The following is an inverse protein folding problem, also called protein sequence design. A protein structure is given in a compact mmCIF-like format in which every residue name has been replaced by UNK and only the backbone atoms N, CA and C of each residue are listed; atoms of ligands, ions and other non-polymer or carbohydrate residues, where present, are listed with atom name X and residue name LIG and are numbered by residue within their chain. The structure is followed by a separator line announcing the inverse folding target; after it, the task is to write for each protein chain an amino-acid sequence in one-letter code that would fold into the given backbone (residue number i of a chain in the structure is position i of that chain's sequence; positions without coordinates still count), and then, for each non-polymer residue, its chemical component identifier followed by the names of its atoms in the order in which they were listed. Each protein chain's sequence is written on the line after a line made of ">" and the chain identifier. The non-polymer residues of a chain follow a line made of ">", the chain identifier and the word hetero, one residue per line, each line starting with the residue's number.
data_IF_588758983177
#
_entry.id   IF_588758983177
#
_cell.length_a   1.000
_cell.length_b   1.000
_cell.length_c   1.000
_cell.angle_alpha   90.00
_cell.angle_beta   90.00
_cell.angle_gamma   90.00
#
_symmetry.space_group_name_H-M   'P 1'
#
loop_
_entity.id
_entity.type
_entity.pdbx_description
1 polymer ?
#
# COMPACT_ATOMS: atom_id res chain seq x y z
N UNK A 1 -0.56 -23.37 11.33
CA UNK A 1 0.11 -21.80 11.14
C UNK A 1 0.36 -21.26 12.26
N UNK A 2 1.71 -20.51 12.88
CA UNK A 2 2.23 -19.55 13.79
C UNK A 2 1.54 -18.38 13.35
N UNK A 3 0.76 -17.63 14.02
CA UNK A 3 0.38 -16.30 13.38
C UNK A 3 1.49 -15.22 14.08
N UNK A 4 1.49 -14.14 13.69
CA UNK A 4 2.34 -13.27 14.37
C UNK A 4 1.87 -13.41 16.34
N UNK A 5 3.05 -13.29 17.07
CA UNK A 5 2.84 -12.95 18.64
C UNK A 5 2.12 -11.44 18.74
N UNK A 6 3.06 -10.72 17.56
CA UNK A 6 2.39 -9.17 17.92
C UNK A 6 2.71 -8.78 16.29
N UNK A 7 1.70 -7.80 15.60
CA UNK A 7 1.97 -7.29 14.10
C UNK A 7 2.08 -5.58 14.68
N UNK A 8 2.60 -4.81 14.18
CA UNK A 8 2.85 -3.39 13.87
C UNK A 8 2.16 -2.50 12.90
N UNK A 9 2.38 -1.46 13.25
CA UNK A 9 2.25 -0.45 12.19
C UNK A 9 3.44 0.21 11.22
N UNK A 10 3.36 0.01 10.46
CA UNK A 10 4.69 0.61 9.38
C UNK A 10 4.26 1.39 8.55
N UNK A 11 4.98 2.54 8.51
CA UNK A 11 4.41 3.56 7.62
C UNK A 11 5.62 3.90 6.14
N UNK A 12 5.46 3.60 4.78
CA UNK A 12 6.58 4.16 4.37
C UNK A 12 6.51 5.13 3.49
N UNK A 13 7.15 6.39 3.67
CA UNK A 13 6.90 7.46 2.91
C UNK A 13 7.77 8.12 2.23
N UNK A 14 7.84 9.77 2.01
CA UNK A 14 8.57 10.27 1.44
C UNK A 14 8.97 9.98 0.00
N UNK A 15 9.39 11.55 -0.89
CA UNK A 15 9.60 11.37 -2.61
C UNK A 15 10.34 10.46 -3.03
N UNK A 16 10.89 9.29 -2.64
CA UNK A 16 12.48 9.09 -3.01
C UNK A 16 11.78 7.46 -3.91
N UNK A 17 12.44 6.62 -4.68
CA UNK A 17 12.08 5.58 -5.08
C UNK A 17 12.14 4.43 -3.88
N UNK A 18 10.98 3.24 -3.85
CA UNK A 18 11.56 2.05 -3.14
C UNK A 18 10.23 1.60 -2.05
N UNK A 19 8.99 2.37 -1.86
CA UNK A 19 8.55 2.73 -0.58
C UNK A 19 7.41 1.30 -1.34
N UNK A 20 6.95 1.14 -2.46
CA UNK A 20 6.20 -0.23 -2.73
C UNK A 20 7.28 -1.52 -3.15
N UNK A 21 8.12 -1.23 -3.62
CA UNK A 21 9.78 -2.30 -3.35
C UNK A 21 10.04 -2.49 -1.93
N UNK A 22 9.83 -1.83 -1.22
CA UNK A 22 9.88 -2.23 0.11
C UNK A 22 8.95 -3.08 0.61
N UNK A 23 7.68 -2.36 0.73
CA UNK A 23 6.55 -3.31 1.39
C UNK A 23 6.53 -4.94 0.37
N UNK A 24 7.26 -4.84 -0.74
CA UNK A 24 6.85 -6.24 -1.20
C UNK A 24 7.96 -7.03 -0.88
N UNK A 25 9.03 -6.43 -0.72
CA UNK A 25 10.43 -7.14 -0.37
C UNK A 25 9.51 -7.59 1.57
N UNK A 26 9.22 -7.05 2.48
CA UNK A 26 8.56 -7.42 3.20
C UNK A 26 7.55 -8.68 2.96
N UNK A 27 6.96 -8.29 2.41
CA UNK A 27 5.84 -9.34 1.58
C UNK A 27 6.16 -10.82 1.35
N UNK A 28 7.08 -11.01 0.61
CA UNK A 28 8.41 -12.09 -0.12
C UNK A 28 8.68 -12.68 1.27
N UNK A 29 9.32 -11.65 2.08
CA UNK A 29 9.75 -12.35 3.48
C UNK A 29 8.48 -13.12 4.76
N UNK A 30 7.59 -12.54 4.34
CA UNK A 30 6.65 -12.81 5.07
C UNK A 30 5.84 -14.49 4.31
N UNK A 31 6.14 -14.24 3.25
CA UNK A 31 5.46 -15.34 2.39
C UNK A 31 6.36 -16.78 2.41
N UNK A 32 7.64 -16.42 2.62
CA UNK A 32 8.79 -17.17 2.38
C UNK A 32 8.71 -18.00 4.05
N UNK A 33 8.20 -17.51 5.10
CA UNK A 33 7.85 -17.64 6.48
C UNK A 33 6.70 -18.96 6.64
N UNK A 34 5.88 -18.66 5.18
CA UNK A 34 4.46 -19.55 5.74
C UNK A 34 3.31 -18.51 6.14
N UNK A 35 3.52 -17.09 6.00
CA UNK A 35 2.64 -15.88 6.67
C UNK A 35 1.69 -15.48 5.12
N UNK A 36 0.34 -15.43 5.75
CA UNK A 36 -0.54 -14.83 4.96
C UNK A 36 -0.42 -13.29 4.65
N UNK A 37 -0.43 -13.05 3.19
CA UNK A 37 -0.14 -11.83 3.04
C UNK A 37 -1.50 -11.35 2.18
N UNK A 38 -1.42 -10.25 2.49
CA UNK A 38 -3.01 -9.19 1.44
C UNK A 38 -2.24 -7.84 1.47
N UNK A 39 -1.93 -7.65 -0.44
CA UNK A 39 -1.89 -6.40 -0.48
C UNK A 39 -3.07 -5.74 -1.11
N UNK A 40 -3.31 -4.38 -1.01
CA UNK A 40 -4.52 -3.43 -1.60
C UNK A 40 -3.69 -2.09 -2.22
N UNK A 41 -3.61 -2.55 -3.48
CA UNK A 41 -2.64 -1.37 -3.80
C UNK A 41 -4.18 -0.13 -4.75
N UNK A 42 -4.08 0.97 -3.82
CA UNK A 42 -5.07 2.41 -4.32
C UNK A 42 -4.27 2.60 -5.52
N UNK A 43 -5.63 3.17 -6.52
CA UNK A 43 -4.72 4.28 -7.58
C UNK A 43 -4.53 3.48 -8.63
N UNK A 44 -3.91 2.08 -8.39
CA UNK A 44 -2.37 1.08 -9.43
C UNK A 44 -3.10 0.62 -10.30
N UNK A 45 -4.72 -0.13 -10.04
CA UNK A 45 -5.70 -0.86 -11.16
C UNK A 45 -5.30 -0.16 -12.39
N UNK A 46 -5.61 -1.27 -13.26
CA UNK A 46 -5.45 -1.02 -14.40
C UNK A 46 -4.19 -0.61 -15.30
N UNK A 47 -3.05 -0.78 -14.41
CA UNK A 47 -1.46 -0.72 -15.21
C UNK A 47 -0.79 -2.06 -14.98
N UNK A 48 0.04 -2.62 -15.75
CA UNK A 48 0.53 -3.74 -16.13
C UNK A 48 2.18 -3.78 -15.06
N UNK A 49 1.72 -3.69 -13.95
CA UNK A 49 2.44 -4.08 -13.33
C UNK A 49 3.26 -5.14 -13.38
N UNK A 50 4.81 -5.75 -13.05
CA UNK A 50 5.69 -6.41 -13.07
C UNK A 50 5.53 -7.68 -12.36
N UNK A 51 4.80 -7.55 -10.84
CA UNK A 51 4.92 -8.11 -9.57
C UNK A 51 3.64 -8.75 -10.10
N UNK A 52 2.45 -8.28 -10.64
CA UNK A 52 0.86 -8.63 -10.93
C UNK A 52 1.57 -10.33 -11.41
N UNK A 53 2.64 -10.25 -12.10
CA UNK A 53 2.67 -11.89 -13.18
C UNK A 53 3.28 -13.22 -12.39
N UNK A 54 3.85 -12.64 -11.03
CA UNK A 54 4.45 -13.77 -10.18
C UNK A 54 3.42 -14.06 -9.02
N UNK A 55 2.41 -13.05 -8.54
CA UNK A 55 1.55 -13.49 -7.15
C UNK A 55 0.87 -14.74 -7.46
N UNK A 56 0.10 -15.29 -8.53
CA UNK A 56 -0.45 -16.34 -8.53
C UNK A 56 0.84 -17.41 -8.18
N UNK A 57 2.17 -17.46 -8.28
CA UNK A 57 3.00 -18.45 -8.35
C UNK A 57 3.23 -18.51 -6.56
N UNK A 58 3.13 -17.43 -5.73
CA UNK A 58 3.69 -17.28 -4.30
C UNK A 58 1.97 -17.86 -3.71
N UNK A 59 2.50 -18.78 -3.10
CA UNK A 59 1.20 -19.63 -1.86
C UNK A 59 1.56 -18.47 -0.60
N UNK A 60 0.19 -18.28 -0.42
CA UNK A 60 -0.48 -17.24 0.78
C UNK A 60 -0.03 -15.83 0.57
N UNK A 61 -0.44 -15.82 -1.14
CA UNK A 61 -0.35 -14.42 -1.25
C UNK A 61 -1.45 -13.95 -1.74
N UNK A 62 -1.98 -12.46 -1.58
CA UNK A 62 -3.46 -11.97 -2.08
C UNK A 62 -3.07 -10.88 -2.68
N UNK A 63 -3.31 -10.54 -3.75
CA UNK A 63 -3.50 -8.73 -4.19
C UNK A 63 -5.02 -8.10 -5.14
N UNK A 64 -4.70 -7.22 -4.69
CA UNK A 64 -5.93 -6.58 -5.30
C UNK A 64 -5.75 -4.69 -5.50
N UNK A 65 -5.87 -4.77 -6.95
CA UNK A 65 -5.56 -3.14 -7.06
C UNK A 65 -6.92 -2.56 -7.46
N UNK A 66 -6.90 -0.73 -7.09
CA UNK A 66 -7.80 -0.43 -7.50
C UNK A 66 -7.39 0.90 -8.45
N UNK A 67 -8.58 1.24 -9.42
CA UNK A 67 -7.79 2.44 -10.24
C UNK A 67 -8.23 2.31 -11.56
N UNK A 68 -8.29 3.13 -12.68
CA UNK A 68 -8.83 3.04 -13.67
C UNK A 68 -7.31 2.89 -14.84
N UNK A 69 -6.20 2.75 -14.46
CA UNK A 69 -4.91 2.50 -15.22
C UNK A 69 -4.71 4.37 -15.91
N UNK A 70 -5.13 5.19 -15.21
CA UNK A 70 -4.58 6.94 -15.07
C UNK A 70 -4.35 7.06 -13.86
N UNK A 71 -3.36 8.14 -14.53
CA UNK A 71 -3.00 8.72 -13.44
C UNK A 71 -4.31 9.71 -12.67
N UNK A 72 -4.15 10.02 -11.64
CA UNK A 72 -5.44 10.99 -10.63
C UNK A 72 -4.75 12.84 -11.14
N UNK A 73 -5.49 13.78 -12.09
CA UNK A 73 -5.12 14.58 -12.21
C UNK A 73 -5.43 15.96 -12.06
N UNK A 74 -6.97 15.56 -11.75
CA UNK A 74 -7.86 16.38 -11.44
C UNK A 74 -8.31 16.95 -9.75
N UNK A 75 -7.94 18.25 -10.18
CA UNK A 75 -8.38 18.54 -8.61
C UNK A 75 -10.17 19.18 -8.73
N UNK A 76 -11.15 18.97 -8.02
CA UNK A 76 -11.22 17.77 -7.01
C UNK A 76 -11.31 16.76 -8.29
N UNK A 77 -10.75 15.64 -7.40
CA UNK A 77 -10.80 14.00 -8.40
C UNK A 77 -11.94 13.64 -8.49
N UNK A 78 -11.96 12.49 -10.21
CA UNK A 78 -13.20 12.36 -9.87
C UNK A 78 -13.84 11.22 -9.64
N UNK A 79 -15.35 11.09 -9.95
CA UNK A 79 -16.13 10.67 -9.36
C UNK A 79 -15.83 9.04 -8.87
N UNK A 80 -15.51 8.73 -10.26
CA UNK A 80 -14.60 7.24 -10.46
C UNK A 80 -13.48 6.83 -9.54
N UNK A 81 -12.67 7.75 -9.20
CA UNK A 81 -11.69 7.27 -8.59
C UNK A 81 -11.29 7.93 -7.50
N UNK A 82 -12.58 8.36 -6.97
CA UNK A 82 -12.97 8.32 -5.29
C UNK A 82 -13.78 7.04 -5.26
N UNK A 83 -14.49 6.76 -6.35
CA UNK A 83 -15.34 5.25 -5.75
C UNK A 83 -14.98 4.21 -5.81
N UNK A 84 -13.60 3.57 -6.71
CA UNK A 84 -12.87 2.87 -6.23
C UNK A 84 -11.88 3.31 -5.21
N UNK A 85 -11.33 4.29 -4.98
CA UNK A 85 -10.59 4.26 -3.59
C UNK A 85 -11.15 4.19 -2.53
N UNK A 86 -12.55 4.23 -2.46
CA UNK A 86 -13.73 3.85 -1.16
C UNK A 86 -14.02 2.93 -1.32
N UNK A 87 -14.10 1.82 -2.88
CA UNK A 87 -13.92 0.23 -2.66
C UNK A 87 -12.90 -0.79 -2.37
N UNK A 88 -11.41 0.32 -2.33
CA UNK A 88 -10.48 -0.27 -1.88
C UNK A 88 -9.46 -0.06 -0.07
N UNK A 89 -10.63 0.77 0.21
CA UNK A 89 -10.52 0.98 1.46
C UNK A 89 -11.79 0.37 2.22
N UNK A 90 -12.82 0.14 1.65
CA UNK A 90 -13.74 -0.84 2.42
C UNK A 90 -13.25 -2.09 1.90
N UNK A 91 -12.56 -2.66 1.21
CA UNK A 91 -11.93 -3.93 1.57
C UNK A 91 -10.57 -3.97 2.18
N UNK A 92 -10.30 -3.08 2.06
CA UNK A 92 -9.16 -2.94 3.37
C UNK A 92 -9.48 -3.52 5.25
N UNK A 93 -10.96 -2.59 5.42
CA UNK A 93 -11.34 -2.87 6.60
C UNK A 93 -11.66 -3.87 6.59
N UNK A 94 -12.29 -4.40 5.54
CA UNK A 94 -12.90 -5.99 5.80
C UNK A 94 -11.52 -7.03 5.68
N UNK A 95 -10.40 -7.07 5.11
CA UNK A 95 -9.50 -7.69 5.09
C UNK A 95 -8.41 -7.49 6.34
N UNK A 96 -8.52 -6.41 6.88
CA UNK A 96 -7.97 -5.87 8.25
C UNK A 96 -8.37 -6.82 9.54
N UNK A 97 -9.78 -6.21 9.58
CA UNK A 97 -10.75 -6.43 10.72
C UNK A 97 -11.26 -8.06 10.52
N UNK A 98 -11.24 -8.82 9.65
CA UNK A 98 -10.81 -10.51 9.68
C UNK A 98 -9.59 -10.82 10.10
N UNK A 99 -8.60 -10.61 10.77
CA UNK A 99 -7.59 -10.95 11.30
C UNK A 99 -7.01 -12.82 10.15
N UNK A 100 -7.75 -13.19 9.54
CA UNK A 100 -7.07 -14.30 8.44
C UNK A 100 -5.74 -14.06 7.57
N UNK A 101 -5.21 -12.65 7.83
CA UNK A 101 -3.78 -12.32 7.62
C UNK A 101 -2.96 -12.05 7.96
N UNK A 102 -1.80 -12.18 7.68
CA UNK A 102 -0.53 -11.42 8.72
C UNK A 102 -0.26 -10.49 8.55
N UNK A 103 0.37 -10.09 6.78
CA UNK A 103 0.55 -9.16 7.02
C UNK A 103 -0.60 -8.81 5.81
N UNK A 104 -1.00 -6.83 6.19
CA UNK A 104 -1.54 -6.32 5.51
C UNK A 104 -0.73 -5.37 4.60
N UNK A 105 -0.75 -4.88 3.16
CA UNK A 105 -0.37 -3.67 2.87
C UNK A 105 -1.62 -2.98 2.16
N UNK A 106 -1.44 -1.80 2.34
CA UNK A 106 -2.23 -0.85 1.73
C UNK A 106 -0.93 0.42 0.93
N UNK A 107 -0.58 -0.18 -0.03
CA UNK A 107 0.18 0.50 -1.19
C UNK A 107 -0.70 1.63 -1.60
N UNK A 108 -0.09 2.80 -1.33
CA UNK A 108 -0.14 3.97 -1.92
C UNK A 108 -1.66 4.41 -1.29
N UNK A 109 -1.75 3.94 -0.44
CA UNK A 109 -3.14 4.82 0.55
C UNK A 109 -2.71 6.27 1.31
N UNK A 110 -1.21 6.73 1.32
CA UNK A 110 -0.81 8.09 1.39
C UNK A 110 -1.04 8.68 0.64
N UNK A 111 -1.17 8.43 -0.69
CA UNK A 111 -1.66 9.61 -2.14
C UNK A 111 -2.66 9.48 -2.04
N UNK A 112 -3.45 8.54 -2.07
CA UNK A 112 -5.11 8.56 -1.80
C UNK A 112 -5.49 9.34 -0.54
N UNK A 113 -5.20 9.68 0.10
CA UNK A 113 -5.15 10.38 1.35
C UNK A 113 -4.76 12.06 0.79
N UNK A 114 -3.73 12.24 0.06
CA UNK A 114 -3.10 13.16 -0.36
C UNK A 114 -4.39 14.02 -1.32
N UNK A 115 -4.81 12.86 -2.19
CA UNK A 115 -5.66 13.46 -3.48
C UNK A 115 -7.16 13.64 -2.52
N UNK A 116 -7.02 13.20 -1.65
CA UNK A 116 -8.81 13.38 -0.70
C UNK A 116 -9.66 12.36 -1.78
N UNK A 117 -8.78 11.28 -2.29
CA UNK A 117 -10.10 9.94 -2.65
C UNK A 117 -10.77 9.37 -1.30
N UNK A 118 -9.76 9.30 -0.28
CA UNK A 118 -10.42 8.18 1.02
C UNK A 118 -10.70 9.58 2.51
N UNK A 119 -11.17 9.43 3.25
CA UNK A 119 -11.13 9.85 4.65
C UNK A 119 -9.94 9.57 5.16
N UNK A 120 -9.31 10.49 5.99
CA UNK A 120 -8.29 10.33 6.95
C UNK A 120 -8.83 9.28 7.99
N UNK A 121 -9.63 10.33 9.04
CA UNK A 121 -10.74 9.78 9.79
C UNK A 121 -10.81 7.99 9.79
N UNK A 122 -11.12 7.22 8.40
CA UNK A 122 -11.81 6.29 8.21
C UNK A 122 -10.48 5.47 8.57
N UNK A 123 -9.35 5.60 7.72
CA UNK A 123 -7.81 5.28 7.70
C UNK A 123 -7.38 5.11 9.12
N UNK A 124 -7.72 6.13 9.98
CA UNK A 124 -7.39 6.17 11.04
C UNK A 124 -8.22 5.32 11.97
N UNK A 125 -9.32 4.97 11.74
CA UNK A 125 -10.74 3.98 12.37
C UNK A 125 -10.20 2.43 12.04
N UNK A 126 -9.57 2.12 11.19
CA UNK A 126 -8.97 1.22 10.38
C UNK A 126 -7.74 0.98 11.07
N UNK A 127 -6.88 1.47 11.29
CA UNK A 127 -5.69 1.23 12.02
C UNK A 127 -5.97 1.11 13.77
N UNK A 128 -6.92 1.47 14.02
CA UNK A 128 -6.84 1.60 14.94
C UNK A 128 -7.85 0.25 15.89
N UNK A 129 -8.65 -0.33 14.75
CA UNK A 129 -9.03 -1.43 15.11
C UNK A 129 -8.52 -3.25 14.40
N UNK A 130 -6.87 -2.47 14.23
CA UNK A 130 -6.77 -3.26 13.54
C UNK A 130 -6.05 -4.56 14.52
N UNK A 131 -6.22 -5.86 14.08
CA UNK A 131 -6.31 -6.70 15.77
C UNK A 131 -4.68 -7.24 16.05
N UNK A 132 -4.51 -7.50 17.20
CA UNK A 132 -2.96 -7.33 17.65
C UNK A 132 -1.96 -8.07 16.62
N UNK A 133 -2.10 -9.68 16.10
CA UNK A 133 -1.66 -10.08 15.32
C UNK A 133 -0.95 -9.95 13.90
N UNK A 134 -1.78 -8.54 13.48
CA UNK A 134 -1.94 -8.44 11.88
C UNK A 134 -0.52 -7.14 11.79
N UNK A 135 0.56 -7.66 11.18
CA UNK A 135 1.40 -6.01 10.92
C UNK A 135 0.86 -5.45 9.99
N UNK A 136 0.57 -4.20 9.53
CA UNK A 136 -0.16 -3.42 8.73
C UNK A 136 0.92 -2.48 8.45
N UNK A 137 0.90 -2.47 7.05
CA UNK A 137 1.71 -1.60 6.02
C UNK A 137 1.14 -0.38 5.28
N UNK A 138 1.59 0.54 5.30
CA UNK A 138 1.06 1.76 4.33
C UNK A 138 2.17 2.40 3.97
N UNK A 139 1.84 2.58 2.32
CA UNK A 139 2.67 3.15 1.31
C UNK A 139 2.55 4.54 0.83
N UNK A 140 2.76 5.28 0.24
CA UNK A 140 2.70 6.62 -0.68
C UNK A 140 3.43 7.86 0.23
N UNK A 141 3.49 8.56 -1.06
CA UNK A 141 4.06 10.03 -0.72
C UNK A 141 3.25 10.64 0.20
N UNK A 142 3.69 11.49 1.39
CA UNK A 142 2.67 12.44 1.91
C UNK A 142 1.85 12.34 2.59
N UNK A 143 2.41 11.08 3.73
CA UNK A 143 1.45 10.38 4.86
C UNK A 143 1.55 11.55 5.87
N UNK A 144 0.31 11.62 6.51
CA UNK A 144 -0.36 12.57 7.14
C UNK A 144 0.17 12.96 8.83
N UNK A 145 0.25 13.88 9.29
CA UNK A 145 1.09 13.69 10.45
C UNK A 145 0.41 12.80 11.73
N UNK A 146 -0.32 12.61 11.56
CA UNK A 146 -1.47 11.73 12.59
C UNK A 146 -1.38 10.25 12.25
N UNK A 147 -0.50 10.07 11.02
CA UNK A 147 -0.79 8.45 10.39
C UNK A 147 0.45 8.25 10.82
N UNK A 148 2.03 9.39 10.88
CA UNK A 148 3.01 9.39 11.26
C UNK A 148 2.68 8.80 13.24
N UNK A 149 2.17 9.54 13.87
CA UNK A 149 2.12 9.53 15.32
C UNK A 149 1.36 8.47 16.14
N UNK A 150 0.67 7.64 15.31
CA UNK A 150 -0.21 6.01 15.07
C UNK A 150 1.03 5.26 15.07
N UNK A 151 1.63 5.19 14.06
CA UNK A 151 2.59 4.26 13.84
C UNK A 151 4.27 3.51 14.31
N UNK A 152 4.20 2.27 14.49
CA UNK A 152 5.19 1.95 15.59
C UNK A 152 6.74 2.07 14.43
N UNK A 153 6.62 2.10 13.35
CA UNK A 153 7.53 2.87 12.09
C UNK A 153 7.51 3.23 11.68
N UNK A 154 8.09 4.37 11.11
CA UNK A 154 8.32 5.38 9.92
C UNK A 154 9.57 5.12 9.34
N UNK A 155 9.41 4.61 7.88
CA UNK A 155 10.50 4.52 7.02
C UNK A 155 10.19 6.08 6.12
N UNK A 156 11.82 7.02 5.74
CA UNK A 156 11.13 8.08 4.83
C UNK A 156 12.24 7.82 3.67
N UNK A 157 11.76 7.66 2.68
CA UNK A 157 12.98 7.54 1.36
C UNK A 157 12.84 8.85 0.78
N UNK A 158 13.99 9.61 0.74
CA UNK A 158 14.55 10.80 0.28
C UNK A 158 14.67 10.33 -1.28
N UNK A 159 14.11 11.55 -1.90
CA UNK A 159 14.97 11.29 -3.42
C UNK A 159 16.34 12.48 -3.24
N UNK A 160 17.48 11.45 -3.51
CA UNK A 160 18.82 11.85 -3.32
C UNK A 160 19.03 12.17 -4.88
N UNK A 161 18.64 11.51 -5.61
CA UNK A 161 18.85 11.21 -7.36
C UNK A 161 18.10 10.81 -7.95
N UNK A 162 17.44 11.67 -9.43
CA UNK A 162 16.15 10.56 -9.99
C UNK A 162 16.95 10.73 -11.20
N UNK A 163 16.95 9.75 -12.33
CA UNK A 163 16.60 9.58 -13.65
C UNK A 163 16.33 10.57 -13.89
N UNK A 164 15.08 10.47 -13.65
CA UNK A 164 13.67 10.93 -14.19
C UNK A 164 14.03 12.58 -14.74
N UNK A 165 14.75 12.91 -13.94
CA UNK A 165 15.40 14.97 -13.97
C UNK A 165 15.95 14.88 -14.96
N UNK A 166 17.18 13.64 -15.59
CA UNK A 166 17.76 13.37 -16.47
C UNK A 166 17.08 12.89 -18.00
N UNK A 167 15.94 12.98 -17.98
CA UNK A 167 14.91 12.81 -19.10
C UNK A 167 14.89 10.66 -19.73
N UNK A 168 14.95 10.49 -18.26
CA UNK A 168 14.65 8.77 -18.24
C UNK A 168 13.39 8.51 -17.75
N UNK A 169 12.67 7.63 -19.03
CA UNK A 169 11.26 7.13 -18.72
C UNK A 169 11.24 5.86 -18.03
N UNK A 170 9.96 5.82 -17.54
CA UNK A 170 10.44 4.52 -16.70
C UNK A 170 10.88 3.40 -17.28
N UNK A 171 10.81 2.21 -16.97
CA UNK A 171 11.47 0.89 -17.83
C UNK A 171 10.66 -0.10 -17.43
N UNK A 172 10.38 -0.93 -18.62
CA UNK A 172 9.81 -2.47 -17.36
C UNK A 172 10.33 -3.49 -17.01
N UNK A 173 9.87 -3.55 -16.52
CA UNK A 173 10.73 -4.74 -15.21
C UNK A 173 11.93 -3.98 -13.89
N UNK A 174 11.52 -2.55 -13.86
CA UNK A 174 12.57 -1.49 -13.27
C UNK A 174 11.55 -0.76 -12.79
N UNK A 175 10.69 -0.08 -12.74
CA UNK A 175 9.71 0.59 -12.76
C UNK A 175 8.32 0.49 -12.47
N UNK A 176 8.52 -0.53 -13.42
CA UNK A 176 7.14 -1.38 -13.56
C UNK A 176 6.43 -2.64 -14.33
#
# INVERSE_FOLDING_TARGET
>A
MTKLDRGLIQVYTGDGKGKTSAAFGLALRAVGRGLKVYVIQFIKGGFDYGELYVIDRLPNFCLKAFGRGQFVTSDPPGEEDVRLAEEALKLAKDVVGSGEFDVVVLDEVNVALTLRLVSLEEVLKLIKKKPDHVELVLTGRGAPKEMIEVADLVTEMREIKHPFHKGLRARKGIEF
#
